data_IF_352392669268
#
_entry.id   IF_352392669268
#
_cell.length_a   1.000
_cell.length_b   1.000
_cell.length_c   1.000
_cell.angle_alpha   90.00
_cell.angle_beta   90.00
_cell.angle_gamma   90.00
#
_symmetry.space_group_name_H-M   'P 1'
#
loop_
_entity.id
_entity.type
_entity.pdbx_description
1 polymer ?
#
# COMPACT_ATOMS: atom_id res chain seq x y z
N UNK A 1 -29.19 5.07 10.11
CA UNK A 1 -28.45 4.20 9.76
C UNK A 1 -27.76 3.80 11.18
N UNK A 2 -27.57 2.93 11.94
CA UNK A 2 -26.43 2.63 12.83
C UNK A 2 -25.29 2.89 12.69
N UNK A 3 -24.14 3.55 13.13
CA UNK A 3 -22.46 3.18 12.81
C UNK A 3 -22.53 2.58 13.62
N UNK A 4 -21.87 0.87 13.14
CA UNK A 4 -21.82 -0.29 13.81
C UNK A 4 -19.88 -0.20 13.62
N UNK A 5 -19.54 0.25 15.29
CA UNK A 5 -18.48 0.36 15.48
C UNK A 5 -17.35 -0.53 16.18
N UNK A 6 -15.90 -0.88 16.13
CA UNK A 6 -15.29 -1.86 16.44
C UNK A 6 -15.05 -1.32 17.89
N UNK A 7 -15.41 -2.26 18.45
CA UNK A 7 -14.66 -3.00 20.20
C UNK A 7 -13.32 -2.72 19.79
N UNK A 8 -12.70 -2.42 20.93
CA UNK A 8 -11.31 -2.52 21.55
C UNK A 8 -10.86 -4.43 21.35
N UNK A 9 -11.36 -5.07 22.15
CA UNK A 9 -11.60 -6.30 21.68
C UNK A 9 -10.98 -6.95 20.23
N UNK A 10 -12.61 -6.36 19.30
CA UNK A 10 -12.00 -6.29 18.12
C UNK A 10 -11.24 -5.81 17.27
N UNK A 11 -10.54 -4.74 17.73
CA UNK A 11 -9.06 -4.23 17.30
C UNK A 11 -8.22 -4.48 17.65
N UNK A 12 -7.98 -5.25 18.66
CA UNK A 12 -6.64 -6.38 18.88
C UNK A 12 -7.05 -7.50 18.48
N UNK A 13 -8.05 -8.22 18.13
CA UNK A 13 -7.87 -9.20 17.12
C UNK A 13 -7.39 -9.10 15.81
N UNK A 14 -8.46 -7.75 15.06
CA UNK A 14 -7.57 -7.44 13.92
C UNK A 14 -6.57 -7.37 13.89
N UNK A 15 -5.71 -6.86 15.02
CA UNK A 15 -4.12 -6.14 14.36
C UNK A 15 -3.78 -7.42 14.39
N UNK A 16 -4.25 -8.43 15.43
CA UNK A 16 -3.03 -9.67 15.53
C UNK A 16 -3.06 -10.51 13.99
N UNK A 17 -3.97 -10.34 13.13
CA UNK A 17 -4.35 -10.98 12.11
C UNK A 17 -3.17 -10.52 10.73
N UNK A 18 -2.54 -11.22 10.35
CA UNK A 18 -1.67 -11.02 9.16
C UNK A 18 -2.16 -10.23 7.84
N UNK A 19 -3.48 -10.54 8.08
CA UNK A 19 -4.03 -9.91 6.46
C UNK A 19 -4.95 -8.81 6.80
N UNK A 20 -4.69 -8.08 8.05
CA UNK A 20 -4.69 -6.44 8.26
C UNK A 20 -3.47 -5.63 8.50
N UNK A 21 -3.69 -4.99 7.55
CA UNK A 21 -2.22 -3.96 7.62
C UNK A 21 -2.51 -2.88 8.85
N UNK A 22 -3.94 -2.31 8.96
CA UNK A 22 -4.29 -1.78 10.07
C UNK A 22 -5.28 -1.20 9.95
N UNK A 23 -5.91 -1.84 11.38
CA UNK A 23 -7.81 -1.94 12.05
C UNK A 23 -7.61 -0.11 12.86
N UNK A 24 -8.86 0.24 12.80
CA UNK A 24 -9.00 1.09 13.12
C UNK A 24 -10.91 1.41 13.96
N UNK A 25 -11.61 1.85 15.13
CA UNK A 25 -12.87 1.43 15.38
C UNK A 25 -13.65 1.64 13.91
N UNK A 26 -13.20 2.67 12.85
CA UNK A 26 -14.48 2.71 12.07
C UNK A 26 -13.93 1.92 10.51
N UNK A 27 -12.81 1.65 10.59
CA UNK A 27 -12.40 0.61 9.23
C UNK A 27 -11.13 -0.31 9.02
N UNK A 28 -11.00 -0.94 8.27
CA UNK A 28 -10.26 -2.31 8.61
C UNK A 28 -8.98 -1.85 7.22
N UNK A 29 -8.23 -1.59 7.09
CA UNK A 29 -7.07 -1.35 5.31
C UNK A 29 -6.41 -2.72 5.60
N UNK A 30 -6.98 -3.36 4.31
CA UNK A 30 -6.15 -4.73 4.64
C UNK A 30 -4.58 -4.64 3.43
N UNK A 31 -4.10 -5.88 3.78
CA UNK A 31 -2.94 -6.11 2.59
C UNK A 31 -3.31 -6.68 1.78
N UNK A 32 -2.00 -5.84 0.87
CA UNK A 32 -2.57 -6.31 -0.72
C UNK A 32 -1.94 -7.78 -0.77
N UNK A 33 -1.43 -8.62 -0.49
CA UNK A 33 -1.45 -10.00 -0.35
C UNK A 33 -2.89 -10.36 -0.43
N UNK A 34 -3.55 -10.29 0.90
CA UNK A 34 -4.64 -10.62 1.29
C UNK A 34 -5.84 -10.25 -0.50
N UNK A 35 -5.94 -9.36 -0.27
CA UNK A 35 -6.80 -8.79 -1.60
C UNK A 35 -6.18 -9.26 -2.75
N UNK A 36 -5.10 -10.19 -3.53
CA UNK A 36 -4.41 -11.07 -4.35
C UNK A 36 -5.38 -12.21 -3.89
N UNK A 37 -4.60 -12.71 -2.81
CA UNK A 37 -5.46 -14.11 -2.14
C UNK A 37 -7.12 -13.92 -2.03
N UNK A 38 -7.75 -12.87 -1.79
CA UNK A 38 -9.29 -12.88 -1.84
C UNK A 38 -10.16 -13.03 -3.17
N UNK A 39 -9.38 -12.39 -4.72
CA UNK A 39 -9.56 -12.61 -5.80
C UNK A 39 -9.62 -13.86 -6.07
N UNK A 40 -8.51 -14.21 -5.83
CA UNK A 40 -8.03 -15.72 -6.71
C UNK A 40 -8.81 -16.51 -5.86
N UNK A 41 -9.02 -16.45 -4.90
CA UNK A 41 -10.68 -17.64 -4.06
C UNK A 41 -11.79 -17.52 -4.39
N UNK A 42 -12.23 -16.41 -5.22
CA UNK A 42 -13.66 -15.85 -5.43
C UNK A 42 -13.38 -16.29 -6.31
N UNK A 43 -12.29 -16.06 -7.66
CA UNK A 43 -12.68 -16.64 -9.13
C UNK A 43 -12.31 -18.63 -8.94
N UNK A 44 -12.26 -18.80 -7.60
CA UNK A 44 -11.93 -20.63 -7.83
C UNK A 44 -13.69 -20.85 -7.25
N UNK A 45 -14.25 -20.24 -7.35
CA UNK A 45 -15.96 -20.26 -6.78
C UNK A 45 -16.39 -20.22 -5.70
N UNK A 46 -15.61 -20.03 -4.41
CA UNK A 46 -15.66 -20.03 -3.10
C UNK A 46 -16.42 -18.53 -2.41
N UNK A 47 -17.46 -18.95 -1.94
CA UNK A 47 -18.01 -17.63 -1.08
C UNK A 47 -17.15 -16.77 -0.17
N UNK A 48 -18.06 -15.66 -0.39
CA UNK A 48 -16.97 -14.19 0.34
C UNK A 48 -16.73 -14.36 2.33
N UNK A 49 -17.98 -15.13 2.23
CA UNK A 49 -17.89 -15.63 4.04
C UNK A 49 -17.22 -16.36 4.83
N UNK A 50 -16.71 -17.86 3.10
CA UNK A 50 -15.87 -18.83 3.71
C UNK A 50 -14.55 -18.05 3.58
N UNK A 51 -14.04 -17.43 2.28
CA UNK A 51 -12.92 -16.51 2.05
C UNK A 51 -12.65 -16.17 3.51
N UNK A 52 -13.42 -15.00 4.14
CA UNK A 52 -13.06 -14.69 5.52
C UNK A 52 -12.53 -15.29 6.79
N UNK A 53 -13.47 -16.36 6.88
CA UNK A 53 -13.73 -17.18 7.82
C UNK A 53 -12.42 -18.16 7.78
N UNK A 54 -11.91 -18.30 6.23
CA UNK A 54 -10.67 -19.35 6.23
C UNK A 54 -9.60 -18.10 6.82
N UNK A 55 -9.32 -16.78 6.24
CA UNK A 55 -8.59 -15.67 6.49
C UNK A 55 -8.28 -15.18 8.03
N UNK A 56 -9.23 -16.25 9.04
CA UNK A 56 -9.71 -15.92 10.27
C UNK A 56 -10.35 -14.38 10.87
N UNK A 57 -11.00 -14.33 9.76
CA UNK A 57 -12.21 -13.38 9.94
C UNK A 57 -13.42 -13.39 11.02
N UNK A 58 -13.57 -12.74 11.99
CA UNK A 58 -14.93 -12.78 12.24
C UNK A 58 -15.95 -11.91 11.88
N UNK A 59 -16.98 -13.06 10.64
CA UNK A 59 -18.11 -12.82 9.83
C UNK A 59 -18.89 -11.95 10.71
N UNK A 60 -19.21 -12.82 11.59
CA UNK A 60 -20.67 -12.14 12.70
C UNK A 60 -20.11 -10.65 12.83
N UNK A 61 -18.47 -10.27 13.41
CA UNK A 61 -18.64 -9.13 13.80
C UNK A 61 -17.98 -8.23 13.22
N UNK A 62 -18.35 -8.73 11.68
CA UNK A 62 -18.27 -7.30 10.40
C UNK A 62 -19.32 -6.75 9.79
N UNK A 63 -20.28 -8.08 10.13
CA UNK A 63 -21.08 -8.05 9.92
C UNK A 63 -21.58 -7.55 7.45
N UNK A 64 -22.87 -8.21 7.81
CA UNK A 64 -22.76 -8.07 5.96
C UNK A 64 -22.64 -6.57 4.93
N UNK A 65 -23.15 -5.85 5.34
CA UNK A 65 -22.58 -5.43 4.64
C UNK A 65 -21.13 -4.85 4.47
N UNK A 66 -20.28 -4.78 5.33
CA UNK A 66 -19.00 -4.41 5.04
C UNK A 66 -18.68 -5.48 4.27
N UNK A 67 -18.47 -6.93 4.66
CA UNK A 67 -18.51 -7.88 3.39
C UNK A 67 -18.88 -7.42 1.89
N UNK A 68 -20.15 -7.14 1.87
CA UNK A 68 -20.11 -6.95 0.39
C UNK A 68 -19.72 -5.80 -0.20
N UNK A 69 -19.55 -4.74 0.89
CA UNK A 69 -18.37 -3.46 0.17
C UNK A 69 -17.57 -4.13 0.24
N UNK A 70 -16.59 -4.61 0.74
CA UNK A 70 -15.36 -5.35 0.65
C UNK A 70 -15.02 -6.37 -0.43
N UNK A 71 -16.56 -6.89 -0.92
CA UNK A 71 -16.44 -8.13 -2.18
C UNK A 71 -16.08 -7.19 -3.92
N UNK A 72 -17.22 -6.15 -3.70
CA UNK A 72 -17.21 -5.00 -4.65
C UNK A 72 -16.19 -4.98 -4.94
N UNK A 73 -15.52 -3.62 -4.00
CA UNK A 73 -14.24 -2.89 -3.87
C UNK A 73 -13.31 -4.03 -4.33
N UNK A 74 -12.98 -5.14 -3.67
CA UNK A 74 -11.50 -6.02 -4.55
C UNK A 74 -11.67 -6.84 -5.62
N UNK A 75 -12.78 -6.80 -6.20
CA UNK A 75 -13.48 -7.46 -7.80
C UNK A 75 -13.07 -6.14 -8.40
N UNK A 76 -13.13 -4.70 -8.13
CA UNK A 76 -13.24 -4.01 -8.56
C UNK A 76 -11.86 -3.73 -9.07
N UNK A 77 -11.19 -3.48 -8.34
CA UNK A 77 -9.72 -3.59 -8.28
C UNK A 77 -8.76 -4.70 -9.10
N UNK A 78 -9.37 -6.05 -8.58
CA UNK A 78 -8.98 -7.25 -9.91
C UNK A 78 -8.71 -6.23 -11.18
N UNK A 79 -9.77 -6.20 -11.40
CA UNK A 79 -9.82 -5.80 -12.84
C UNK A 79 -9.03 -4.64 -13.44
N UNK A 80 -8.58 -3.64 -12.85
CA UNK A 80 -7.65 -2.77 -13.22
C UNK A 80 -6.59 -3.48 -13.76
N UNK A 81 -6.01 -3.11 -14.63
CA UNK A 81 -4.54 -3.28 -15.44
C UNK A 81 -3.51 -2.94 -14.57
N UNK A 82 -3.67 -2.20 -13.34
CA UNK A 82 -2.53 -1.66 -12.34
C UNK A 82 -2.20 -2.55 -11.15
N UNK A 83 -3.65 -3.60 -10.92
CA UNK A 83 -4.09 -4.23 -9.68
C UNK A 83 -4.33 -3.41 -8.85
N UNK A 84 -3.94 -4.51 -7.30
CA UNK A 84 -3.49 -3.64 -6.09
C UNK A 84 -2.92 -2.70 -5.67
N UNK A 85 -2.15 -2.49 -7.02
CA UNK A 85 -0.98 -1.31 -6.47
C UNK A 85 -1.58 0.07 -6.07
N UNK A 86 -0.80 0.51 -5.01
CA UNK A 86 -1.05 2.01 -4.50
C UNK A 86 -0.29 3.51 -5.26
N UNK A 87 -1.31 3.53 -6.33
CA UNK A 87 -0.68 4.30 -7.78
C UNK A 87 -0.72 6.27 -7.30
N UNK A 88 -0.96 6.05 -5.98
CA UNK A 88 -0.90 7.89 -5.83
C UNK A 88 0.73 8.31 -5.37
N UNK A 89 1.42 7.30 -5.29
CA UNK A 89 2.73 7.56 -4.89
C UNK A 89 2.87 8.30 -6.60
N UNK A 90 2.92 7.86 -7.62
CA UNK A 90 3.25 7.65 -8.84
C UNK A 90 2.56 9.09 -9.81
N UNK A 91 1.20 8.95 -9.23
CA UNK A 91 0.38 10.13 -9.85
C UNK A 91 -0.07 11.07 -8.98
N UNK A 92 0.64 11.17 -7.78
CA UNK A 92 0.65 12.07 -6.73
C UNK A 92 0.71 13.68 -7.37
N UNK A 93 -0.27 14.68 -6.98
CA UNK A 93 -0.81 16.01 -7.42
C UNK A 93 -1.86 16.40 -8.73
N UNK A 94 -2.13 17.50 -8.59
CA UNK A 94 -2.59 17.52 -10.01
C UNK A 94 -2.06 17.91 -11.27
N UNK A 95 -2.40 16.78 -12.35
CA UNK A 95 -1.87 16.83 -13.69
C UNK A 95 -1.41 18.08 -14.33
N UNK A 96 -0.68 18.66 -14.17
CA UNK A 96 -0.32 19.54 -15.53
C UNK A 96 -0.78 19.31 -17.09
N UNK A 97 -2.60 20.02 -16.66
CA UNK A 97 -3.10 19.92 -18.29
C UNK A 97 -2.31 20.56 -19.44
N UNK A 98 -1.32 21.33 -18.68
CA UNK A 98 -0.14 22.36 -20.19
C UNK A 98 1.13 21.41 -20.34
N UNK A 99 1.05 21.49 -21.52
CA UNK A 99 2.83 20.77 -22.15
C UNK A 99 4.13 21.82 -21.65
N UNK A 100 4.68 20.99 -20.76
CA UNK A 100 5.84 22.03 -20.28
C UNK A 100 6.51 22.52 -21.23
N UNK A 101 7.07 23.86 -21.26
CA UNK A 101 7.49 24.65 -22.01
C UNK A 101 9.35 24.14 -22.13
N UNK A 102 9.37 24.39 -23.51
CA UNK A 102 10.98 23.89 -23.06
C UNK A 102 12.35 24.44 -22.56
N UNK A 103 12.00 25.40 -21.55
CA UNK A 103 12.46 26.16 -20.58
C UNK A 103 12.10 25.74 -19.47
N UNK A 104 11.21 25.16 -18.82
CA UNK A 104 10.73 24.62 -17.86
C UNK A 104 11.22 23.22 -17.82
N UNK A 105 11.56 22.38 -18.95
CA UNK A 105 12.04 21.70 -19.14
C UNK A 105 13.50 21.14 -18.83
N UNK A 106 14.20 22.15 -19.02
CA UNK A 106 15.12 22.83 -18.75
C UNK A 106 15.61 22.56 -17.43
N UNK A 107 14.82 23.68 -17.25
CA UNK A 107 14.55 23.73 -15.34
C UNK A 107 14.72 22.96 -14.42
N UNK A 108 13.82 21.62 -15.04
CA UNK A 108 13.41 20.48 -14.40
C UNK A 108 14.57 19.05 -13.95
N UNK A 109 14.97 19.28 -15.24
CA UNK A 109 16.62 18.40 -15.79
C UNK A 109 17.38 19.01 -14.85
N UNK A 110 17.91 20.21 -14.85
CA UNK A 110 19.14 20.68 -14.34
C UNK A 110 18.59 20.63 -12.50
N UNK A 111 17.50 20.48 -12.31
CA UNK A 111 16.98 20.39 -10.57
C UNK A 111 17.21 18.95 -10.63
N UNK A 112 17.21 18.13 -11.27
CA UNK A 112 17.21 16.43 -11.10
C UNK A 112 18.51 15.98 -11.45
N UNK A 113 19.53 16.76 -12.20
CA UNK A 113 20.88 16.37 -12.27
C UNK A 113 21.82 16.75 -10.91
N UNK A 114 21.49 17.62 -10.60
CA UNK A 114 21.01 18.50 -9.02
C UNK A 114 21.41 17.48 -8.25
N UNK A 115 20.35 17.32 -7.99
CA UNK A 115 19.66 16.01 -7.12
C UNK A 115 20.90 14.87 -7.19
N UNK A 116 20.38 14.43 -8.35
CA UNK A 116 21.38 12.97 -8.80
C UNK A 116 22.98 12.94 -8.34
N UNK A 117 23.73 14.34 -8.67
CA UNK A 117 24.87 14.35 -8.44
C UNK A 117 25.21 14.40 -6.83
N UNK A 118 24.45 15.54 -5.93
CA UNK A 118 24.44 15.30 -4.09
C UNK A 118 24.27 14.16 -4.20
N UNK A 119 23.28 12.80 -4.04
CA UNK A 119 23.12 11.84 -3.56
C UNK A 119 24.56 10.94 -3.89
N UNK A 120 24.97 11.06 -5.59
CA UNK A 120 26.02 10.27 -5.64
C UNK A 120 27.50 10.70 -4.93
N UNK A 121 27.33 12.12 -4.81
CA UNK A 121 28.91 12.63 -3.78
C UNK A 121 28.41 11.88 -2.41
N UNK A 122 27.34 12.07 -1.89
CA UNK A 122 26.89 11.35 -0.49
C UNK A 122 27.47 9.75 -0.30
N UNK A 123 26.89 8.99 -1.72
CA UNK A 123 27.46 7.66 -1.27
C UNK A 123 28.93 7.33 -1.49
N UNK A 124 29.52 8.17 -2.30
CA UNK A 124 30.89 8.34 -2.57
C UNK A 124 31.61 8.88 -1.43
N UNK A 125 31.24 9.92 -0.63
CA UNK A 125 31.76 10.12 0.86
C UNK A 125 31.47 8.91 1.99
N UNK A 126 30.49 8.56 2.18
CA UNK A 126 29.94 6.69 2.72
C UNK A 126 31.30 5.84 2.57
N UNK A 127 31.59 5.63 1.58
CA UNK A 127 32.23 4.28 1.05
C UNK A 127 33.55 5.06 1.20
N UNK A 128 34.22 6.21 0.74
CA UNK A 128 35.59 6.63 0.97
C UNK A 128 35.57 6.35 2.42
N UNK A 129 34.98 6.99 3.37
CA UNK A 129 35.06 7.00 4.89
C UNK A 129 34.88 5.20 5.25
N UNK A 130 33.87 4.56 5.03
CA UNK A 130 34.27 3.34 5.01
C UNK A 130 35.29 2.25 4.67
N UNK A 131 35.98 2.44 4.01
CA UNK A 131 37.41 1.98 3.14
C UNK A 131 38.29 2.71 3.86
N UNK A 132 38.57 4.07 4.37
CA UNK A 132 39.53 4.54 5.44
C UNK A 132 39.38 3.73 7.24
N UNK A 133 38.32 3.69 8.09
CA UNK A 133 37.89 2.98 9.13
C UNK A 133 38.24 1.46 8.83
N UNK A 134 38.10 0.47 7.51
CA UNK A 134 38.56 -0.58 7.70
C UNK A 134 39.80 -1.20 7.60
N UNK A 135 40.64 -0.20 7.42
CA UNK A 135 42.17 -0.28 7.91
C UNK A 135 42.75 -0.31 8.99
N UNK A 136 42.16 0.19 9.64
CA UNK A 136 42.85 0.79 11.37
C UNK A 136 42.46 -0.33 12.53
N UNK A 137 42.09 -1.78 11.88
CA UNK A 137 42.10 -2.82 13.10
C UNK A 137 43.46 -3.49 13.05
N UNK A 138 44.75 -2.97 13.99
CA UNK A 138 45.88 -3.87 14.61
C UNK A 138 45.68 -3.38 15.95
#
# INVERSE_FOLDING_TARGET
MGRNYFTDEQLKDLSLNPFVNKASNKSITYTDEFKKYYVSEYNTGKMPLEILRNAGFDVKALGKQRVDNLSRRFLSMGKRQEGFSDLRKEISGRLATNPLTPDEQITRLKHQVRYLKQFYYALYFINYFSVLHRGTSF
#
